data_IF_327300881935
#
_entry.id   IF_327300881935
#
_cell.length_a   1.000
_cell.length_b   1.000
_cell.length_c   1.000
_cell.angle_alpha   90.00
_cell.angle_beta   90.00
_cell.angle_gamma   90.00
#
_symmetry.space_group_name_H-M   'P 1'
#
loop_
_entity.id
_entity.type
_entity.pdbx_description
1 polymer ?
#
# COMPACT_ATOMS: atom_id res chain seq x y z
N UNK A 1 59.74 -10.30 -36.78
CA UNK A 1 59.18 -10.37 -37.97
C UNK A 1 57.35 -10.89 -37.54
N UNK A 2 56.13 -9.40 -37.68
CA UNK A 2 55.16 -9.58 -38.39
C UNK A 2 55.10 -9.69 -39.23
N UNK A 3 53.74 -9.94 -40.31
CA UNK A 3 52.84 -9.83 -40.22
C UNK A 3 50.91 -10.37 -40.35
N UNK A 4 50.16 -9.37 -40.29
CA UNK A 4 48.49 -9.03 -40.46
C UNK A 4 47.79 -10.41 -40.44
N UNK A 5 46.49 -9.51 -40.03
CA UNK A 5 45.61 -8.49 -40.31
C UNK A 5 44.23 -8.77 -41.17
N UNK A 6 43.16 -8.18 -40.37
CA UNK A 6 41.60 -8.33 -41.09
C UNK A 6 40.72 -8.91 -39.69
N UNK A 7 39.65 -8.72 -39.70
CA UNK A 7 38.90 -7.50 -40.23
C UNK A 7 38.04 -7.55 -38.77
N UNK A 8 37.58 -6.00 -38.67
CA UNK A 8 36.12 -6.07 -37.96
C UNK A 8 34.85 -5.99 -39.03
N UNK A 9 33.36 -6.15 -38.63
CA UNK A 9 32.99 -4.66 -38.16
C UNK A 9 31.46 -4.98 -36.98
N UNK A 10 31.15 -3.35 -36.59
CA UNK A 10 29.48 -3.18 -36.39
C UNK A 10 28.53 -3.48 -35.20
N UNK A 11 28.20 -3.12 -34.17
CA UNK A 11 27.39 -2.01 -34.12
C UNK A 11 26.82 -1.61 -32.66
N UNK A 12 26.96 -0.81 -32.29
CA UNK A 12 25.58 -0.03 -31.84
C UNK A 12 24.62 -0.56 -30.48
N UNK A 13 24.04 0.31 -29.43
CA UNK A 13 23.81 2.24 -29.35
C UNK A 13 24.06 1.68 -27.61
N UNK A 14 24.95 2.50 -26.81
CA UNK A 14 24.86 2.89 -25.64
C UNK A 14 25.22 4.59 -25.94
N UNK A 15 24.23 5.37 -25.92
CA UNK A 15 24.53 6.49 -26.07
C UNK A 15 22.85 7.37 -26.23
N UNK A 16 22.34 7.52 -24.87
CA UNK A 16 21.36 8.87 -24.46
C UNK A 16 21.02 8.87 -23.29
N UNK A 17 21.63 9.05 -22.29
CA UNK A 17 21.58 9.46 -20.61
C UNK A 17 22.73 10.08 -20.29
N UNK A 18 23.44 10.94 -20.96
CA UNK A 18 24.16 12.16 -20.90
C UNK A 18 23.99 13.48 -20.83
N UNK A 19 23.08 14.18 -20.94
CA UNK A 19 22.46 15.42 -21.06
C UNK A 19 21.27 16.13 -20.35
N UNK A 20 22.04 16.54 -19.22
CA UNK A 20 21.02 17.35 -17.95
C UNK A 20 21.74 17.52 -17.03
N UNK A 21 23.30 18.15 -16.40
CA UNK A 21 23.82 18.14 -16.08
C UNK A 21 25.12 19.54 -16.24
N UNK A 22 24.91 20.43 -16.90
CA UNK A 22 25.50 21.56 -17.37
C UNK A 22 24.30 22.55 -17.11
N UNK A 23 24.78 23.50 -16.26
CA UNK A 23 24.14 25.07 -16.10
C UNK A 23 24.00 25.35 -14.67
N UNK A 24 25.29 25.42 -14.00
CA UNK A 24 25.63 26.50 -13.07
C UNK A 24 26.42 26.69 -11.99
N UNK A 25 28.30 26.65 -12.59
CA UNK A 25 28.99 26.78 -12.09
C UNK A 25 29.42 28.32 -12.33
N UNK A 26 29.17 29.05 -11.65
CA UNK A 26 29.56 30.59 -11.73
C UNK A 26 30.81 30.56 -10.89
N UNK A 27 31.39 30.73 -11.59
CA UNK A 27 33.30 31.36 -11.77
C UNK A 27 33.11 32.33 -10.79
N UNK A 28 33.70 32.34 -9.60
CA UNK A 28 34.67 32.85 -8.67
C UNK A 28 35.91 33.15 -8.58
N UNK A 29 36.37 33.88 -9.24
CA UNK A 29 38.23 34.99 -8.86
C UNK A 29 38.59 35.32 -10.28
N UNK A 30 39.76 36.09 -10.06
CA UNK A 30 40.08 36.51 -8.52
C UNK A 30 40.10 38.31 -8.33
N UNK A 31 40.21 39.04 -7.33
CA UNK A 31 40.76 40.49 -7.31
C UNK A 31 42.20 40.32 -6.09
N UNK A 32 43.18 40.92 -6.17
CA UNK A 32 44.07 41.21 -5.61
C UNK A 32 44.11 42.87 -5.45
N UNK A 33 44.59 43.41 -4.54
CA UNK A 33 45.24 44.63 -4.42
C UNK A 33 44.17 45.92 -4.05
N UNK A 34 44.90 46.75 -2.88
CA UNK A 34 45.44 47.27 -2.46
C UNK A 34 45.32 48.09 -1.23
N UNK A 35 46.36 48.20 -0.34
CA UNK A 35 46.66 49.33 0.89
C UNK A 35 45.43 50.00 0.89
N UNK A 36 45.09 50.32 2.32
CA UNK A 36 45.12 51.49 2.98
C UNK A 36 44.03 52.71 2.34
N UNK A 37 42.77 52.94 3.24
CA UNK A 37 42.67 54.36 3.42
C UNK A 37 41.32 54.02 4.96
N UNK A 38 42.00 55.16 5.31
CA UNK A 38 40.61 55.33 6.56
C UNK A 38 39.12 56.46 6.40
N UNK A 39 38.82 56.30 7.26
CA UNK A 39 37.52 56.83 7.59
C UNK A 39 35.78 56.49 6.31
N UNK A 40 35.29 55.65 7.18
CA UNK A 40 33.83 55.99 7.04
C UNK A 40 32.92 55.40 7.38
N UNK A 41 32.64 55.63 8.68
CA UNK A 41 31.02 54.85 9.41
C UNK A 41 29.72 54.88 8.30
N UNK A 42 28.88 54.00 8.33
CA UNK A 42 27.71 53.99 8.25
C UNK A 42 27.10 54.33 9.39
N UNK A 43 26.77 55.53 8.88
CA UNK A 43 25.44 55.88 9.48
C UNK A 43 24.41 54.81 9.89
N UNK A 44 24.05 54.62 11.10
CA UNK A 44 22.70 53.66 11.55
C UNK A 44 21.53 54.47 10.74
N UNK A 45 20.70 53.62 10.69
CA UNK A 45 19.27 53.68 10.11
C UNK A 45 18.97 52.91 9.18
N UNK A 46 18.73 51.60 8.44
CA UNK A 46 18.06 50.78 7.94
C UNK A 46 18.58 49.23 8.39
N UNK A 47 17.90 48.95 9.19
CA UNK A 47 17.44 48.12 9.70
C UNK A 47 16.47 47.07 9.23
N UNK A 48 16.38 46.84 7.93
CA UNK A 48 14.73 46.01 7.54
C UNK A 48 15.17 45.11 8.64
N UNK A 49 14.15 45.05 9.50
CA UNK A 49 13.80 44.04 9.86
C UNK A 49 13.09 43.03 9.04
N UNK A 50 14.22 41.68 8.51
CA UNK A 50 13.30 40.63 8.20
C UNK A 50 12.78 40.01 8.90
N UNK A 51 11.52 40.24 8.82
CA UNK A 51 10.61 39.08 9.53
C UNK A 51 11.23 37.62 9.30
N UNK A 52 12.38 37.49 10.03
CA UNK A 52 12.48 35.95 10.13
C UNK A 52 11.08 35.45 10.32
N UNK A 53 10.25 34.79 9.36
CA UNK A 53 9.53 33.62 9.50
C UNK A 53 9.75 32.86 10.92
N UNK A 54 9.08 32.35 12.00
CA UNK A 54 10.07 31.73 12.65
C UNK A 54 9.44 30.49 12.27
N UNK A 55 11.18 29.98 12.21
CA UNK A 55 10.76 28.74 11.37
C UNK A 55 10.69 28.31 12.57
N UNK A 56 8.81 27.49 12.64
CA UNK A 56 8.51 26.16 13.43
C UNK A 56 8.81 24.59 13.06
N UNK A 57 9.74 24.16 13.73
CA UNK A 57 10.15 22.60 13.22
C UNK A 57 8.55 21.92 13.13
N UNK A 58 7.76 22.29 13.71
CA UNK A 58 6.31 21.47 13.87
C UNK A 58 5.66 21.39 12.69
N UNK A 59 5.66 22.29 11.92
CA UNK A 59 4.98 22.71 10.58
C UNK A 59 5.47 22.24 9.46
N UNK A 60 6.47 21.59 9.13
CA UNK A 60 7.59 21.13 8.19
C UNK A 60 6.99 19.67 7.49
N UNK A 61 5.97 19.26 8.82
CA UNK A 61 6.04 17.75 8.17
C UNK A 61 4.27 17.22 8.22
N UNK A 62 3.75 18.25 7.29
CA UNK A 62 2.47 18.39 6.94
C UNK A 62 1.85 16.45 6.25
N UNK A 63 1.16 16.10 7.31
CA UNK A 63 0.26 14.53 6.74
C UNK A 63 0.02 14.68 4.99
N UNK A 64 -0.13 15.76 4.48
CA UNK A 64 -0.81 16.26 3.38
C UNK A 64 0.47 16.04 2.22
N UNK A 65 1.66 16.78 2.50
CA UNK A 65 2.60 17.08 2.10
C UNK A 65 3.62 15.73 1.80
N UNK A 66 2.96 14.77 2.94
CA UNK A 66 4.26 13.51 2.57
C UNK A 66 3.22 12.69 1.87
N UNK A 67 1.60 12.55 1.97
CA UNK A 67 0.94 12.12 1.01
C UNK A 67 0.81 12.21 -0.49
N UNK A 68 0.69 13.44 -0.59
CA UNK A 68 1.26 14.04 -1.87
C UNK A 68 2.65 12.97 -2.78
N UNK A 69 3.86 13.41 -2.01
CA UNK A 69 4.98 12.76 -2.35
C UNK A 69 5.28 11.44 -2.24
N UNK A 70 4.15 10.33 -1.42
CA UNK A 70 4.13 9.47 -1.54
C UNK A 70 2.89 8.87 -3.09
N UNK A 71 2.18 9.24 -3.32
CA UNK A 71 1.22 9.10 -4.21
C UNK A 71 2.03 9.17 -5.74
N UNK A 72 2.97 10.64 -5.40
CA UNK A 72 4.17 10.40 -6.85
C UNK A 72 4.89 9.34 -7.11
N UNK A 73 5.00 8.50 -6.11
CA UNK A 73 5.98 7.50 -6.43
C UNK A 73 5.51 6.53 -7.19
N UNK A 74 6.59 6.13 -7.97
CA UNK A 74 6.03 5.32 -9.11
C UNK A 74 5.73 3.64 -8.16
N UNK A 75 6.03 2.90 -7.34
CA UNK A 75 5.68 1.81 -6.65
C UNK A 75 4.16 2.30 -6.41
N UNK A 76 3.36 3.05 -5.87
CA UNK A 76 2.60 3.35 -5.38
C UNK A 76 1.52 3.51 -6.85
N UNK A 77 2.12 4.15 -7.48
CA UNK A 77 1.20 3.62 -8.85
C UNK A 77 1.27 2.36 -9.79
N UNK A 78 2.12 1.39 -9.29
CA UNK A 78 1.93 0.20 -9.97
C UNK A 78 1.02 -0.37 -8.75
N UNK A 79 0.79 -0.33 -7.17
CA UNK A 79 -0.14 -0.65 -6.89
C UNK A 79 -1.58 -0.29 -7.17
N UNK A 80 -1.70 0.82 -7.41
CA UNK A 80 -3.06 1.29 -8.22
C UNK A 80 -3.52 0.71 -9.17
N UNK A 81 -2.36 0.12 -9.44
CA UNK A 81 -2.59 -0.27 -11.36
C UNK A 81 -3.13 -1.83 -10.94
N UNK A 82 -2.28 -2.20 -10.05
CA UNK A 82 -2.44 -3.96 -9.71
C UNK A 82 -3.89 -3.90 -9.25
N UNK A 83 -4.81 -2.98 -8.38
CA UNK A 83 -5.69 -2.81 -8.08
C UNK A 83 -6.82 -3.05 -9.01
N UNK A 84 -6.36 -1.75 -9.84
CA UNK A 84 -7.61 -1.43 -11.04
C UNK A 84 -7.26 -3.03 -12.31
N UNK A 85 -6.12 -3.23 -12.35
CA UNK A 85 -5.99 -4.79 -13.57
C UNK A 85 -7.15 -5.76 -12.79
N UNK A 86 -6.71 -6.22 -11.55
CA UNK A 86 -7.57 -7.21 -11.01
C UNK A 86 -9.24 -6.98 -11.36
N UNK A 87 -9.95 -6.27 -11.30
CA UNK A 87 -11.47 -6.49 -12.39
C UNK A 87 -11.32 -6.94 -13.29
N UNK A 88 -10.19 -5.82 -13.97
CA UNK A 88 -10.25 -5.92 -15.85
C UNK A 88 -9.75 -7.03 -16.13
N UNK A 89 -9.27 -7.92 -15.42
CA UNK A 89 -8.61 -9.19 -15.64
C UNK A 89 -9.96 -10.33 -15.67
N UNK A 90 -10.47 -10.12 -14.31
CA UNK A 90 -11.74 -10.76 -14.27
C UNK A 90 -12.42 -10.85 -14.94
N UNK A 91 -13.52 -10.12 -15.37
CA UNK A 91 -14.16 -9.44 -16.58
C UNK A 91 -13.44 -9.85 -17.86
N UNK A 92 -12.64 -9.45 -18.14
CA UNK A 92 -12.11 -10.66 -19.61
C UNK A 92 -12.12 -11.84 -19.48
N UNK A 93 -11.43 -12.62 -18.45
CA UNK A 93 -11.76 -14.05 -17.93
C UNK A 93 -13.39 -14.39 -18.50
N UNK A 94 -14.02 -13.60 -17.35
CA UNK A 94 -15.63 -14.16 -17.18
C UNK A 94 -16.29 -14.47 -18.56
N UNK A 95 -15.66 -13.12 -19.89
CA UNK A 95 -16.64 -12.60 -20.99
C UNK A 95 -15.46 -13.26 -22.34
N UNK A 96 -14.44 -13.83 -21.83
CA UNK A 96 -13.79 -14.48 -22.86
C UNK A 96 -13.21 -15.41 -22.48
N UNK A 97 -13.23 -16.36 -21.45
CA UNK A 97 -13.24 -17.39 -21.01
C UNK A 97 -13.73 -18.95 -22.22
N UNK A 98 -12.66 -19.85 -22.69
CA UNK A 98 -13.34 -20.69 -23.15
C UNK A 98 -14.85 -21.23 -22.78
N UNK A 99 -15.66 -20.92 -23.65
CA UNK A 99 -17.05 -21.08 -23.82
C UNK A 99 -16.90 -22.57 -24.62
N UNK A 100 -16.59 -23.62 -24.16
CA UNK A 100 -16.60 -24.80 -25.10
C UNK A 100 -18.08 -24.96 -26.17
N UNK A 101 -17.23 -24.54 -27.34
CA UNK A 101 -18.05 -24.71 -28.30
C UNK A 101 -18.41 -26.24 -28.49
N UNK A 102 -19.78 -26.57 -27.85
CA UNK A 102 -19.72 -27.82 -27.54
C UNK A 102 -21.67 -28.22 -27.05
N UNK A 103 -22.05 -28.69 -28.08
CA UNK A 103 -24.07 -28.66 -27.66
C UNK A 103 -23.71 -29.95 -26.26
N UNK A 104 -24.27 -29.93 -25.64
CA UNK A 104 -24.61 -30.27 -24.57
C UNK A 104 -25.41 -30.03 -23.39
N UNK A 105 -26.27 -30.08 -23.19
CA UNK A 105 -26.79 -30.17 -21.84
C UNK A 105 -27.03 -30.84 -20.38
N UNK A 106 -25.52 -29.62 -19.64
CA UNK A 106 -24.79 -30.80 -18.70
C UNK A 106 -24.17 -29.67 -17.91
N UNK A 107 -24.83 -28.88 -17.00
CA UNK A 107 -24.28 -28.25 -15.31
C UNK A 107 -22.69 -27.32 -16.31
N UNK A 108 -23.03 -26.58 -16.30
CA UNK A 108 -21.80 -24.76 -16.60
C UNK A 108 -21.45 -24.59 -15.09
N UNK A 109 -20.64 -25.34 -14.77
CA UNK A 109 -19.94 -25.01 -13.09
C UNK A 109 -18.43 -25.27 -13.23
N UNK A 110 -17.65 -24.82 -14.33
CA UNK A 110 -16.13 -24.70 -14.20
C UNK A 110 -16.07 -23.61 -13.18
N UNK A 111 -16.54 -22.82 -12.11
CA UNK A 111 -15.66 -22.06 -11.35
C UNK A 111 -14.50 -21.87 -10.83
N UNK A 112 -13.80 -20.67 -10.56
CA UNK A 112 -12.72 -20.78 -10.21
C UNK A 112 -12.61 -21.48 -8.49
N UNK A 113 -12.27 -22.37 -8.13
CA UNK A 113 -11.98 -23.13 -6.98
C UNK A 113 -12.91 -24.25 -7.24
N UNK A 114 -12.56 -25.38 -6.41
CA UNK A 114 -12.94 -26.93 -6.22
C UNK A 114 -14.08 -26.97 -5.36
N UNK A 115 -14.81 -25.94 -5.23
CA UNK A 115 -16.21 -26.19 -3.98
C UNK A 115 -17.52 -25.66 -4.41
N UNK A 116 -18.37 -26.55 -3.72
CA UNK A 116 -20.10 -26.29 -4.37
C UNK A 116 -20.39 -24.86 -4.08
N UNK A 117 -19.36 -23.54 -4.72
CA UNK A 117 -19.83 -22.28 -4.72
C UNK A 117 -19.44 -21.62 -5.89
N UNK A 118 -20.55 -21.02 -6.74
CA UNK A 118 -20.81 -20.65 -8.01
C UNK A 118 -20.73 -19.68 -7.98
N UNK A 119 -18.81 -19.49 -7.87
CA UNK A 119 -18.05 -17.79 -7.54
C UNK A 119 -18.75 -16.80 -8.69
N UNK A 120 -18.64 -17.59 -10.12
CA UNK A 120 -18.77 -17.23 -11.11
C UNK A 120 -20.03 -16.79 -11.40
N UNK A 121 -20.90 -17.60 -11.29
CA UNK A 121 -22.25 -16.96 -11.07
C UNK A 121 -23.30 -16.01 -10.23
N UNK A 122 -22.34 -15.80 -9.17
CA UNK A 122 -22.52 -14.88 -8.19
C UNK A 122 -22.02 -13.46 -8.85
N UNK A 123 -20.38 -13.70 -9.53
CA UNK A 123 -19.69 -12.63 -9.77
C UNK A 123 -20.75 -11.97 -10.47
N UNK A 124 -21.34 -12.81 -12.12
CA UNK A 124 -21.77 -12.15 -13.42
C UNK A 124 -23.23 -11.59 -12.79
N UNK A 125 -23.96 -11.71 -11.49
CA UNK A 125 -24.83 -11.38 -10.85
C UNK A 125 -25.55 -9.69 -10.58
N UNK A 126 -24.46 -8.93 -11.36
CA UNK A 126 -24.65 -7.85 -11.26
C UNK A 126 -23.56 -6.81 -10.57
N UNK A 127 -23.41 -5.77 -10.56
CA UNK A 127 -22.00 -4.70 -10.32
C UNK A 127 -22.02 -5.20 -8.78
N UNK A 128 -22.85 -4.96 -7.59
CA UNK A 128 -22.53 -5.81 -6.43
C UNK A 128 -22.07 -7.00 -6.30
N UNK A 129 -22.24 -8.02 -6.41
CA UNK A 129 -21.98 -8.93 -6.53
C UNK A 129 -20.03 -9.40 -7.06
N UNK A 130 -20.53 -8.67 -8.08
CA UNK A 130 -18.94 -8.54 -8.74
C UNK A 130 -17.77 -7.85 -7.54
N UNK A 131 -18.59 -6.89 -6.77
CA UNK A 131 -17.31 -6.02 -6.50
C UNK A 131 -16.97 -7.11 -4.65
N UNK A 132 -18.12 -7.70 -4.17
CA UNK A 132 -17.48 -8.34 -3.18
C UNK A 132 -16.80 -9.54 -3.83
N UNK A 133 -17.08 -10.00 -4.98
CA UNK A 133 -15.77 -11.21 -5.48
C UNK A 133 -14.63 -10.47 -5.71
N UNK A 134 -14.53 -9.23 -5.87
CA UNK A 134 -13.41 -8.61 -6.00
C UNK A 134 -12.29 -8.56 -4.91
N UNK A 135 -13.37 -8.35 -3.85
CA UNK A 135 -12.84 -8.01 -2.45
C UNK A 135 -12.41 -9.18 -1.55
N UNK A 136 -13.29 -10.54 -2.33
CA UNK A 136 -12.67 -11.78 -2.18
C UNK A 136 -11.56 -12.10 -2.54
N UNK A 137 -11.37 -12.24 -3.55
CA UNK A 137 -10.34 -12.46 -4.25
C UNK A 137 -8.90 -11.32 -3.86
N UNK A 138 -9.20 -10.58 -3.38
CA UNK A 138 -8.14 -9.34 -3.03
C UNK A 138 -7.79 -9.55 -1.26
N UNK A 139 -8.54 -9.48 -1.23
CA UNK A 139 -8.77 -9.63 0.92
C UNK A 139 -7.62 -10.68 1.39
N UNK A 140 -7.35 -11.68 0.69
CA UNK A 140 -6.15 -12.53 1.48
C UNK A 140 -4.71 -12.43 0.90
N UNK A 141 -4.68 -11.58 -0.03
CA UNK A 141 -3.34 -11.39 -0.44
C UNK A 141 -2.80 -10.32 -1.10
N UNK A 142 -3.98 -9.82 -1.94
CA UNK A 142 -3.64 -8.75 -2.59
C UNK A 142 -3.61 -7.38 -2.01
N UNK A 143 -4.43 -7.27 -1.26
CA UNK A 143 -4.61 -5.75 -0.44
C UNK A 143 -3.92 -6.12 0.81
N UNK A 144 -3.15 -7.22 1.37
CA UNK A 144 -2.29 -7.47 2.56
C UNK A 144 -0.76 -7.50 1.57
N UNK A 145 -0.54 -7.87 0.64
CA UNK A 145 0.63 -6.97 0.17
C UNK A 145 0.94 -5.43 -0.10
N UNK A 146 0.04 -4.97 -0.69
CA UNK A 146 -0.29 -3.48 -1.02
C UNK A 146 -0.06 -2.75 0.71
N UNK A 147 -1.25 -3.22 1.26
CA UNK A 147 -0.91 -2.68 3.38
C UNK A 147 0.49 -3.18 3.51
N UNK A 148 0.74 -4.08 3.51
CA UNK A 148 2.40 -4.46 3.98
C UNK A 148 3.26 -3.18 2.92
N UNK A 149 3.41 -3.36 1.62
CA UNK A 149 4.01 -2.42 1.16
C UNK A 149 4.12 -0.96 1.57
N UNK A 150 2.94 -0.44 1.65
CA UNK A 150 2.90 1.34 2.32
C UNK A 150 3.63 1.83 3.54
N UNK A 151 3.44 0.25 4.81
CA UNK A 151 3.70 0.79 6.07
C UNK A 151 4.95 0.29 6.04
N UNK A 152 5.65 -0.48 5.07
CA UNK A 152 6.90 -1.22 5.52
C UNK A 152 7.60 -0.53 4.12
N UNK A 153 7.72 0.74 3.31
CA UNK A 153 8.53 1.21 2.85
C UNK A 153 9.24 2.55 3.42
N UNK A 154 7.96 3.10 3.94
CA UNK A 154 7.81 4.16 4.70
C UNK A 154 9.35 4.56 5.66
N UNK A 155 9.85 3.46 5.95
CA UNK A 155 11.04 3.38 7.64
C UNK A 155 11.89 3.33 6.29
N UNK A 156 11.97 2.04 6.30
CA UNK A 156 13.44 1.33 6.18
C UNK A 156 14.09 2.20 4.51
N UNK A 157 13.33 2.37 3.64
CA UNK A 157 13.46 3.75 2.32
C UNK A 157 14.53 4.53 2.73
N UNK A 158 13.84 5.32 4.23
CA UNK A 158 14.83 6.52 4.41
C UNK A 158 15.95 6.11 5.00
N UNK A 159 15.54 5.08 6.17
CA UNK A 159 16.79 4.35 7.09
C UNK A 159 18.03 4.44 5.62
N UNK A 160 18.08 3.81 4.70
CA UNK A 160 18.78 3.47 3.45
C UNK A 160 19.70 4.17 2.65
N UNK A 161 18.88 5.10 2.82
CA UNK A 161 19.26 6.45 2.17
C UNK A 161 20.26 7.88 3.04
N UNK A 162 20.31 7.68 4.17
CA UNK A 162 20.69 8.74 5.00
C UNK A 162 21.56 8.64 6.00
N UNK A 163 21.72 8.04 6.69
CA UNK A 163 22.14 7.57 8.18
C UNK A 163 23.45 9.01 8.20
N UNK A 164 24.72 9.70 8.01
CA UNK A 164 25.24 10.26 7.71
C UNK A 164 25.11 11.69 7.33
N UNK A 165 23.86 11.80 6.42
CA UNK A 165 23.63 13.50 5.88
C UNK A 165 22.52 14.06 6.52
N UNK A 166 21.80 13.48 7.29
CA UNK A 166 20.08 14.31 7.89
C UNK A 166 20.16 14.45 9.17
N UNK A 167 21.20 13.73 10.08
CA UNK A 167 21.91 14.05 11.17
C UNK A 167 22.26 15.32 11.62
N UNK A 168 22.80 15.83 10.26
CA UNK A 168 23.53 17.05 11.07
C UNK A 168 22.74 18.66 10.75
N UNK A 169 21.25 18.18 10.25
CA UNK A 169 20.86 19.50 9.69
C UNK A 169 19.26 19.69 10.45
N UNK A 170 18.83 19.05 10.97
CA UNK A 170 17.39 19.08 11.53
C UNK A 170 16.72 18.04 12.65
N UNK A 171 16.35 18.69 13.82
CA UNK A 171 16.10 18.26 15.19
C UNK A 171 14.32 18.02 14.55
N UNK A 172 14.09 16.72 13.89
CA UNK A 172 12.77 16.49 14.03
C UNK A 172 12.63 15.55 15.37
N UNK A 173 10.95 15.58 15.92
CA UNK A 173 11.28 14.39 17.32
C UNK A 173 10.22 13.42 16.85
N UNK A 174 11.18 12.46 16.79
CA UNK A 174 11.46 11.00 15.86
C UNK A 174 10.40 10.01 15.97
N UNK A 175 9.11 10.61 17.52
CA UNK A 175 8.06 9.87 17.47
C UNK A 175 7.25 10.71 16.49
N UNK A 176 7.16 11.91 16.24
CA UNK A 176 6.29 12.46 15.09
C UNK A 176 6.02 12.47 14.38
N UNK A 177 7.78 12.31 13.51
CA UNK A 177 7.66 11.48 12.00
C UNK A 177 7.36 9.63 11.79
N UNK A 178 7.72 9.61 12.98
CA UNK A 178 6.98 7.67 12.67
C UNK A 178 5.51 7.36 12.91
N UNK A 179 5.03 8.45 13.68
CA UNK A 179 3.29 8.43 13.54
C UNK A 179 3.09 9.18 12.38
N UNK A 180 3.47 10.28 11.48
CA UNK A 180 2.82 11.18 9.97
C UNK A 180 2.81 9.75 8.99
N UNK A 181 3.92 8.80 9.27
CA UNK A 181 4.83 7.83 8.31
C UNK A 181 3.36 6.77 8.35
N UNK A 182 3.31 6.49 9.72
CA UNK A 182 1.87 5.27 9.80
C UNK A 182 0.31 5.96 9.30
N UNK A 183 0.70 7.17 9.87
CA UNK A 183 -0.95 7.66 9.63
C UNK A 183 -0.77 8.04 7.61
N UNK A 184 0.01 8.08 6.53
CA UNK A 184 -0.03 8.18 5.73
C UNK A 184 -0.24 6.88 5.12
N UNK A 185 0.27 6.01 5.13
CA UNK A 185 1.00 4.77 5.07
C UNK A 185 -0.63 3.83 4.95
N UNK A 186 -1.18 4.23 6.20
CA UNK A 186 -2.99 3.64 6.31
C UNK A 186 -3.74 4.43 5.59
N UNK A 187 -3.59 5.34 5.17
CA UNK A 187 -4.51 6.80 4.44
C UNK A 187 -4.31 5.81 3.02
N UNK A 188 -3.45 5.91 2.36
CA UNK A 188 -2.58 4.97 0.89
C UNK A 188 -3.86 3.74 1.28
N UNK A 189 -3.54 2.90 2.26
CA UNK A 189 -4.16 1.24 2.12
C UNK A 189 -5.63 1.54 2.05
N UNK A 190 -6.17 2.76 2.60
CA UNK A 190 -7.57 3.08 2.51
C UNK A 190 -8.39 3.47 1.42
N UNK A 191 -7.83 4.56 0.65
CA UNK A 191 -7.48 5.00 -0.72
C UNK A 191 -7.36 3.56 -1.74
N UNK A 192 -6.59 2.70 -1.42
CA UNK A 192 -6.44 1.57 -2.35
C UNK A 192 -7.27 1.40 -2.66
N UNK A 193 -8.10 0.59 -1.09
CA UNK A 193 -9.14 0.01 -0.61
C UNK A 193 -10.31 0.23 -1.64
N UNK A 194 -10.81 1.59 -1.07
CA UNK A 194 -11.92 2.35 -2.18
C UNK A 194 -11.73 2.20 -3.27
N UNK A 195 -10.65 2.53 -3.96
CA UNK A 195 -10.49 2.70 -5.47
C UNK A 195 -11.08 1.05 -6.15
N UNK A 196 -10.57 0.19 -4.74
CA UNK A 196 -10.94 -1.70 -5.55
C UNK A 196 -12.33 -1.67 -5.49
N UNK A 197 -12.96 -1.24 -4.70
CA UNK A 197 -14.30 -1.14 -4.57
C UNK A 197 -14.99 -0.64 -5.57
N UNK A 198 -14.65 1.05 -5.82
CA UNK A 198 -15.38 2.15 -7.09
C UNK A 198 -14.67 1.45 -8.84
N UNK A 199 -13.84 0.98 -8.45
CA UNK A 199 -13.21 0.18 -10.00
C UNK A 199 -13.31 -0.95 -10.43
N UNK A 200 -14.22 -2.13 -9.05
CA UNK A 200 -14.82 -3.09 -9.32
C UNK A 200 -16.09 -2.50 -9.64
N UNK A 201 -17.04 -1.92 -9.00
CA UNK A 201 -18.42 -2.15 -9.22
C UNK A 201 -18.40 -1.01 -10.65
N UNK A 202 -17.62 0.49 -10.52
CA UNK A 202 -17.85 0.85 -12.00
C UNK A 202 -17.69 -0.41 -13.72
N UNK A 203 -16.09 -1.12 -13.15
CA UNK A 203 -16.41 -2.67 -14.32
C UNK A 203 -17.70 -3.00 -13.86
N UNK A 204 -17.93 -3.61 -13.22
CA UNK A 204 -19.27 -4.39 -13.03
C UNK A 204 -20.70 -4.26 -13.67
N UNK A 205 -20.53 -3.13 -12.94
CA UNK A 205 -21.79 -1.65 -13.75
C UNK A 205 -22.24 -1.84 -15.07
N UNK A 206 -20.82 -2.06 -15.81
CA UNK A 206 -20.55 -2.05 -17.37
C UNK A 206 -20.43 -2.93 -18.55
N UNK A 207 -20.18 -4.22 -17.30
CA UNK A 207 -19.87 -5.73 -17.68
C UNK A 207 -21.73 -6.38 -17.42
N UNK A 208 -22.25 -6.52 -16.57
CA UNK A 208 -23.13 -7.26 -15.91
C UNK A 208 -24.52 -6.53 -15.32
N UNK A 209 -24.67 -4.95 -15.15
CA UNK A 209 -25.40 -4.43 -15.06
C UNK A 209 -25.31 -3.99 -13.38
N UNK A 210 -26.47 -3.46 -13.37
CA UNK A 210 -26.61 -2.67 -11.88
C UNK A 210 -27.78 -3.78 -11.10
N UNK A 211 -28.00 -5.04 -11.22
CA UNK A 211 -28.67 -5.94 -10.24
C UNK A 211 -28.22 -5.81 -8.59
N UNK A 212 -29.34 -5.52 -8.10
CA UNK A 212 -28.69 -5.82 -6.25
C UNK A 212 -28.05 -6.36 -5.80
N UNK A 213 -27.35 -6.62 -4.44
CA UNK A 213 -26.60 -7.46 -3.96
C UNK A 213 -27.69 -8.69 -3.88
N UNK A 214 -27.26 -9.83 -4.30
CA UNK A 214 -28.02 -11.63 -4.33
C UNK A 214 -26.84 -12.25 -3.18
N UNK A 215 -27.45 -12.35 -1.87
CA UNK A 215 -26.71 -13.00 -1.27
C UNK A 215 -27.05 -14.70 -1.94
N UNK A 216 -25.71 -15.50 -1.63
CA UNK A 216 -25.64 -17.06 -2.00
C UNK A 216 -26.42 -17.44 -0.37
N UNK A 217 -27.21 -17.22 0.62
CA UNK A 217 -27.55 -17.43 1.29
C UNK A 217 -28.79 -16.90 1.89
N UNK A 218 -29.58 -15.98 0.94
CA UNK A 218 -30.88 -15.50 1.02
C UNK A 218 -30.96 -14.60 -0.48
N UNK A 219 -32.52 -14.10 -0.50
CA UNK A 219 -32.69 -13.35 -1.59
C UNK A 219 -32.27 -12.25 -2.00
N UNK A 220 -32.80 -11.60 -3.18
CA UNK A 220 -32.18 -9.94 -3.35
C UNK A 220 -31.96 -9.34 -2.82
N UNK A 221 -31.21 -8.47 -2.15
CA UNK A 221 -31.29 -7.39 -1.29
C UNK A 221 -31.67 -6.11 -1.65
N UNK A 222 -32.31 -4.71 -1.04
CA UNK A 222 -32.62 -3.48 -1.65
C UNK A 222 -31.23 -2.85 -2.04
N UNK A 223 -31.43 -2.06 -2.30
CA UNK A 223 -30.06 -1.18 -3.39
C UNK A 223 -29.14 -0.17 -1.84
N UNK A 224 -30.55 -0.09 -0.89
CA UNK A 224 -29.81 0.57 0.07
C UNK A 224 -28.96 -0.30 0.68
N UNK A 225 -29.92 -1.47 1.55
CA UNK A 225 -29.03 -2.75 1.95
C UNK A 225 -27.46 -3.11 1.27
N UNK A 226 -27.78 -3.33 0.08
CA UNK A 226 -26.51 -3.74 -0.98
C UNK A 226 -25.28 -2.43 -0.32
N UNK A 227 -25.41 -1.41 -0.28
CA UNK A 227 -24.47 -0.05 0.03
C UNK A 227 -24.42 -0.51 1.37
N UNK A 228 -25.15 -0.47 2.57
CA UNK A 228 -24.90 -0.82 3.81
C UNK A 228 -23.71 -2.03 4.14
N UNK A 229 -24.27 -3.00 3.62
CA UNK A 229 -23.49 -4.48 3.52
C UNK A 229 -21.88 -3.87 2.81
N UNK A 230 -21.82 -3.54 2.03
CA UNK A 230 -20.82 -3.02 0.98
C UNK A 230 -19.78 -2.27 2.06
N UNK A 231 -20.59 -1.60 2.47
CA UNK A 231 -19.95 0.20 3.74
C UNK A 231 -18.99 -1.23 4.72
N UNK A 232 -20.20 -2.02 5.09
CA UNK A 232 -19.80 -2.60 6.35
C UNK A 232 -18.44 -4.22 6.37
N UNK A 233 -18.84 -4.31 5.00
CA UNK A 233 -17.45 -5.41 4.71
C UNK A 233 -16.28 -4.67 3.98
N UNK A 234 -15.77 -3.44 3.61
CA UNK A 234 -14.84 -2.60 2.97
C UNK A 234 -14.34 -2.00 4.44
N UNK A 235 -15.02 -1.66 5.49
CA UNK A 235 -14.60 -0.85 6.93
C UNK A 235 -13.80 -2.43 7.90
N UNK A 236 -14.27 -3.72 7.66
CA UNK A 236 -14.17 -4.81 8.01
C UNK A 236 -13.11 -5.36 7.45
N UNK A 237 -13.04 -4.98 6.49
CA UNK A 237 -11.53 -5.55 5.49
C UNK A 237 -10.35 -4.17 5.67
N UNK A 238 -10.74 -3.28 5.79
CA UNK A 238 -9.73 -1.94 5.80
C UNK A 238 -9.03 -2.12 7.72
N UNK A 239 -9.43 -2.65 8.49
CA UNK A 239 -9.28 -3.34 10.23
C UNK A 239 -8.79 -4.41 9.66
N UNK A 240 -8.86 -5.47 9.15
CA UNK A 240 -8.26 -6.80 8.95
C UNK A 240 -6.89 -6.70 8.86
N UNK A 241 -6.82 -5.32 7.41
CA UNK A 241 -5.38 -4.91 7.08
C UNK A 241 -4.48 -4.18 8.27
N UNK A 242 -5.16 -4.08 9.18
CA UNK A 242 -4.30 -3.59 10.16
C UNK A 242 -3.10 -4.63 10.56
N UNK A 243 -3.10 -5.81 10.97
CA UNK A 243 -2.26 -7.07 11.17
C UNK A 243 -1.21 -6.64 10.12
N UNK A 244 -1.34 -7.35 9.30
CA UNK A 244 -0.22 -7.31 8.13
C UNK A 244 0.21 -5.79 8.14
N UNK A 245 -0.19 -5.22 7.86
CA UNK A 245 0.60 -3.63 8.05
C UNK A 245 1.63 -3.32 9.43
N UNK A 246 0.78 -3.78 10.23
CA UNK A 246 1.69 -3.84 11.43
C UNK A 246 3.00 -4.42 11.26
N UNK A 247 3.09 -5.74 11.10
CA UNK A 247 4.27 -6.71 10.78
C UNK A 247 4.86 -5.88 10.16
N UNK A 248 4.53 -5.33 9.29
CA UNK A 248 5.44 -5.18 7.91
C UNK A 248 6.05 -3.63 8.70
N UNK A 249 5.45 -2.88 9.34
CA UNK A 249 5.65 -1.68 10.26
C UNK A 249 6.87 -2.05 11.20
N UNK A 250 6.87 -2.90 11.74
CA UNK A 250 7.67 -3.14 13.15
C UNK A 250 8.92 -3.98 12.83
N UNK A 251 8.54 -4.34 11.30
CA UNK A 251 10.12 -4.90 10.92
C UNK A 251 10.75 -4.24 9.83
N UNK A 252 9.53 -2.97 9.37
CA UNK A 252 10.82 -1.62 8.95
C UNK A 252 11.16 -0.80 9.50
N UNK A 253 10.88 -0.72 10.98
CA UNK A 253 11.85 -0.46 12.23
C UNK A 253 13.41 -1.24 12.10
N UNK A 254 13.46 -2.02 12.08
CA UNK A 254 13.91 -3.42 12.55
C UNK A 254 14.90 -3.17 11.27
N UNK A 255 14.46 -3.27 10.06
CA UNK A 255 15.50 -3.89 8.61
C UNK A 255 15.83 -2.41 8.55
N UNK A 256 16.74 -2.56 7.25
CA UNK A 256 17.08 -1.20 6.37
C UNK A 256 16.92 -1.74 4.90
N UNK A 257 16.49 -2.93 4.78
CA UNK A 257 15.84 -3.59 3.42
C UNK A 257 14.64 -3.19 3.30
N UNK A 258 13.75 -2.46 2.51
CA UNK A 258 12.11 -2.08 2.42
C UNK A 258 11.52 -3.61 1.47
N UNK A 259 12.37 -3.94 1.14
CA UNK A 259 11.81 -5.64 0.36
C UNK A 259 11.65 -6.83 1.29
N UNK A 260 12.46 -6.72 2.70
CA UNK A 260 12.92 -7.33 4.06
C UNK A 260 11.18 -7.17 4.52
N UNK A 261 11.05 -5.88 5.22
CA UNK A 261 10.31 -5.75 5.73
C UNK A 261 8.38 -6.30 5.23
N UNK A 262 8.43 -5.91 3.82
CA UNK A 262 7.66 -6.41 2.96
C UNK A 262 7.29 -8.05 2.85
N UNK A 263 7.92 -8.61 2.75
CA UNK A 263 8.26 -9.97 2.62
C UNK A 263 7.95 -11.10 4.21
N UNK A 264 8.57 -10.30 4.69
CA UNK A 264 8.22 -10.94 5.90
C UNK A 264 6.49 -10.73 6.83
N UNK A 265 5.76 -9.89 6.58
CA UNK A 265 4.86 -9.63 6.67
C UNK A 265 3.75 -10.55 5.75
N UNK A 266 4.24 -10.84 4.55
CA UNK A 266 3.51 -11.61 3.86
C UNK A 266 3.63 -13.36 3.98
N UNK A 267 4.85 -13.40 4.39
CA UNK A 267 5.26 -14.94 4.88
C UNK A 267 4.59 -15.42 5.99
N UNK A 268 4.13 -14.07 7.47
CA UNK A 268 3.82 -14.42 8.34
C UNK A 268 2.11 -14.78 7.82
N UNK A 269 1.61 -13.49 7.11
CA UNK A 269 0.00 -14.00 7.00
C UNK A 269 -0.05 -15.11 6.32
N UNK A 270 0.48 -15.35 5.41
CA UNK A 270 0.59 -16.97 4.36
C UNK A 270 1.00 -18.23 5.38
N UNK A 271 1.59 -17.71 6.29
CA UNK A 271 1.59 -19.17 7.36
C UNK A 271 0.49 -19.02 8.02
N UNK A 272 -0.15 -17.98 8.96
CA UNK A 272 -1.53 -18.16 9.14
C UNK A 272 -2.43 -18.65 8.53
N UNK A 273 -2.47 -18.29 7.16
CA UNK A 273 -3.62 -19.23 6.47
C UNK A 273 -3.40 -20.14 6.06
N UNK A 274 -2.18 -20.80 5.54
CA UNK A 274 -1.99 -22.00 6.05
C UNK A 274 -2.05 -23.06 7.13
N UNK A 275 -2.29 -22.67 8.27
CA UNK A 275 -2.48 -22.89 9.43
C UNK A 275 -4.12 -22.91 10.00
N UNK A 276 -4.68 -21.76 9.47
CA UNK A 276 -6.37 -21.83 9.51
C UNK A 276 -6.68 -23.04 8.46
N UNK A 277 -6.18 -23.47 7.46
CA UNK A 277 -6.40 -24.10 6.26
C UNK A 277 -6.74 -25.34 7.16
N UNK A 278 -5.72 -26.34 8.06
CA UNK A 278 -5.88 -27.46 8.63
C UNK A 278 -6.83 -27.47 9.78
N UNK A 279 -7.84 -28.50 9.37
CA UNK A 279 -9.35 -28.87 10.25
C UNK A 279 -8.53 -29.38 11.55
N UNK A 280 -7.85 -30.32 11.58
CA UNK A 280 -6.79 -31.02 12.66
C UNK A 280 -6.62 -30.27 13.76
N UNK A 281 -6.28 -28.74 13.59
CA UNK A 281 -5.81 -27.65 14.70
C UNK A 281 -6.98 -27.09 15.68
N UNK A 282 -8.34 -27.44 15.25
CA UNK A 282 -9.60 -27.44 16.45
C UNK A 282 -9.27 -26.06 16.68
N UNK A 283 -9.53 -26.18 18.05
CA UNK A 283 -9.52 -24.69 18.93
C UNK A 283 -8.68 -23.66 18.92
N UNK A 284 -7.61 -24.22 18.41
CA UNK A 284 -5.97 -23.15 18.73
C UNK A 284 -6.32 -22.46 17.55
N UNK A 285 -7.03 -22.18 16.07
CA UNK A 285 -7.47 -21.55 15.35
C UNK A 285 -8.25 -20.41 15.58
N UNK A 286 -9.04 -20.19 16.98
CA UNK A 286 -9.32 -19.20 17.13
C UNK A 286 -8.31 -18.06 17.82
N UNK A 287 -6.95 -18.46 18.14
CA UNK A 287 -5.95 -17.08 18.26
C UNK A 287 -4.83 -16.79 16.85
N UNK A 288 -5.49 -17.77 15.62
CA UNK A 288 -5.05 -17.44 14.54
C UNK A 288 -5.76 -16.11 13.95
N UNK A 289 -4.87 -14.85 13.75
CA UNK A 289 -5.82 -13.85 12.84
C UNK A 289 -5.99 -13.52 11.37
N UNK A 290 -5.81 -15.36 10.77
CA UNK A 290 -6.59 -15.22 10.03
C UNK A 290 -7.97 -16.35 9.92
N UNK A 291 -8.34 -16.73 10.95
CA UNK A 291 -9.76 -17.17 11.08
C UNK A 291 -10.39 -15.90 11.61
N UNK A 292 -9.73 -14.87 11.70
CA UNK A 292 -10.67 -13.28 11.82
C UNK A 292 -11.02 -12.71 10.58
N UNK A 293 -10.33 -13.21 9.37
CA UNK A 293 -9.47 -12.46 8.47
C UNK A 293 -11.17 -12.44 6.83
N UNK A 294 -11.53 -13.90 7.16
CA UNK A 294 -12.69 -13.75 6.03
C UNK A 294 -14.62 -13.96 6.62
N UNK A 295 -14.57 -13.58 8.02
CA UNK A 295 -15.75 -13.38 8.72
C UNK A 295 -16.75 -11.97 8.28
N UNK A 296 -16.02 -11.13 7.58
CA UNK A 296 -16.95 -10.53 6.70
C UNK A 296 -17.68 -11.03 5.75
N UNK A 297 -17.73 -12.38 5.55
CA UNK A 297 -18.50 -13.36 4.14
C UNK A 297 -19.56 -13.73 5.12
N UNK A 298 -19.80 -13.02 6.94
CA UNK A 298 -21.23 -13.40 7.62
C UNK A 298 -22.41 -12.18 7.51
N UNK A 299 -20.77 -10.75 6.81
CA UNK A 299 -21.99 -9.82 6.61
C UNK A 299 -22.86 -10.17 5.07
N UNK A 300 -22.83 -10.72 4.48
CA UNK A 300 -23.42 -11.57 3.24
C UNK A 300 -24.29 -12.57 4.05
N UNK A 301 -25.13 -12.78 4.66
CA UNK A 301 -25.97 -13.75 5.32
C UNK A 301 -27.67 -12.83 5.68
N UNK A 302 -28.66 -13.28 5.46
CA UNK A 302 -30.05 -12.70 5.60
C UNK A 302 -29.85 -11.09 6.86
N UNK A 303 -29.60 -12.06 8.18
CA UNK A 303 -28.99 -11.58 9.06
C UNK A 303 -27.98 -11.43 9.42
N UNK A 304 -27.19 -9.83 9.69
CA UNK A 304 -25.60 -9.83 9.77
C UNK A 304 -25.55 -10.43 10.80
N UNK A 305 -24.27 -11.22 10.85
CA UNK A 305 -24.03 -11.66 12.81
C UNK A 305 -22.51 -11.23 12.89
N UNK A 306 -22.69 -10.60 13.96
CA UNK A 306 -21.53 -9.35 14.41
C UNK A 306 -20.63 -9.90 15.19
N UNK A 307 -20.54 -11.47 16.00
CA UNK A 307 -20.20 -11.65 17.65
C UNK A 307 -18.41 -12.05 16.67
N UNK A 308 -18.66 -12.70 15.70
CA UNK A 308 -17.03 -13.02 15.73
C UNK A 308 -16.50 -11.88 14.79
N UNK A 309 -17.14 -11.45 14.63
CA UNK A 309 -16.56 -9.78 13.39
C UNK A 309 -16.42 -8.90 14.37
N UNK A 310 -17.01 -8.65 15.65
CA UNK A 310 -16.31 -7.99 16.96
C UNK A 310 -15.27 -8.47 17.69
N UNK A 311 -15.28 -9.63 17.64
CA UNK A 311 -13.63 -10.35 18.47
C UNK A 311 -12.44 -9.91 16.80
N UNK A 312 -13.01 -10.16 15.82
CA UNK A 312 -11.99 -9.81 14.79
C UNK A 312 -11.31 -8.32 15.12
N UNK A 313 -12.22 -7.44 14.95
CA UNK A 313 -11.99 -5.87 14.89
C UNK A 313 -11.32 -5.79 16.31
N UNK A 314 -11.31 -6.42 17.31
CA UNK A 314 -10.74 -6.16 18.74
C UNK A 314 -9.51 -6.47 18.62
N UNK A 315 -9.39 -7.69 17.94
CA UNK A 315 -7.51 -8.40 17.93
C UNK A 315 -6.96 -7.49 16.67
N UNK A 316 -7.40 -6.96 15.91
CA UNK A 316 -6.84 -6.19 15.20
C UNK A 316 -6.50 -4.92 15.25
N UNK A 317 -7.12 -4.73 16.32
CA UNK A 317 -6.92 -3.02 16.70
C UNK A 317 -6.02 -3.38 18.13
N UNK A 318 -5.98 -4.69 18.83
CA UNK A 318 -5.18 -5.05 20.00
C UNK A 318 -3.69 -5.29 19.25
N UNK A 319 -3.43 -6.12 17.72
CA UNK A 319 -2.46 -6.36 17.80
C UNK A 319 -1.68 -5.49 16.81
N UNK A 320 -2.62 -5.02 15.91
CA UNK A 320 -2.00 -3.36 15.28
C UNK A 320 -1.34 -2.40 16.60
N UNK A 321 -2.13 -2.36 17.70
CA UNK A 321 -1.46 -1.39 18.93
C UNK A 321 -0.26 -1.59 19.18
N UNK A 322 0.10 -3.00 19.59
CA UNK A 322 0.62 -3.78 20.43
C UNK A 322 2.22 -3.34 19.76
N UNK A 323 2.01 -4.04 18.26
CA UNK A 323 2.99 -4.22 16.78
C UNK A 323 3.51 -2.77 16.79
N UNK A 324 2.80 -2.01 16.79
CA UNK A 324 3.10 -0.28 16.45
C UNK A 324 3.87 0.29 17.62
N UNK A 325 2.82 -0.09 18.86
CA UNK A 325 3.75 0.32 20.14
C UNK A 325 5.15 -0.45 20.13
N UNK A 326 5.47 -1.80 20.39
CA UNK A 326 6.80 -2.06 19.93
C UNK A 326 7.86 -1.33 19.07
N UNK A 327 7.42 -0.92 17.56
CA UNK A 327 8.03 -0.21 16.76
C UNK A 327 8.67 1.07 16.99
N UNK A 328 7.72 1.63 17.92
CA UNK A 328 7.82 3.39 18.48
C UNK A 328 8.97 3.07 19.34
N UNK A 329 8.92 2.11 20.59
CA UNK A 329 9.80 1.91 21.28
C UNK A 329 11.36 1.18 20.74
N UNK A 330 11.24 0.44 19.78
CA UNK A 330 12.49 0.08 18.85
C UNK A 330 13.17 1.38 18.52
N UNK A 331 12.31 1.88 17.86
CA UNK A 331 12.89 3.45 17.22
C UNK A 331 13.58 4.44 18.41
N UNK A 332 12.70 4.85 19.32
CA UNK A 332 13.49 5.05 20.12
C UNK A 332 14.76 4.60 21.13
N UNK A 333 15.16 3.77 21.07
CA UNK A 333 15.95 3.56 21.91
C UNK A 333 16.76 2.87 21.13
N UNK A 334 17.04 3.38 19.82
CA UNK A 334 17.97 2.79 18.31
C UNK A 334 19.19 4.12 18.69
N UNK A 335 20.26 3.97 18.73
CA UNK A 335 21.12 4.81 18.78
C UNK A 335 21.80 4.82 17.62
N UNK A 336 22.27 6.22 17.19
CA UNK A 336 22.27 6.67 15.63
C UNK A 336 24.09 6.08 15.35
N UNK A 337 25.02 5.07 16.60
CA UNK A 337 26.58 5.40 16.08
C UNK A 337 26.72 3.85 15.41
N UNK A 338 26.07 3.07 14.80
CA UNK A 338 25.90 2.02 14.16
C UNK A 338 25.51 2.02 13.14
#
# INVERSE_FOLDING_TARGET
MLPRGGHAPWNAHCARRRCWASRRAKRYEPRRRLHGDSRRRPRGDDIVSISTRDYSRQDTLGVGVELIRQLKRKRTLVAFLLVVALPLIVVAAVRFGPSSNGDDGGNQGGGFGGGNFDLVGLATNGAWNFTITMLLFSSGFLLVIIAAMFLGDTVASEASWSTLRYLLVAPVPRRKLLRTKAVVGLLLTAIVLVTLVLTSWAIGAIAFGTAPLASPFGGALTQTESLQRLTVITTYIAITLLFPAAIAFLMSVLTDVPLGAVGTAVVVVTIFNILDAIEALGSLRRFLPSDYGSTWVDAMNPVIVWDQMAVGVAYNLIAFALLVGIAVLRFDRKDITS
#
